data_IF_214387083697
#
_entry.id   IF_214387083697
#
_cell.length_a   1.000
_cell.length_b   1.000
_cell.length_c   1.000
_cell.angle_alpha   90.00
_cell.angle_beta   90.00
_cell.angle_gamma   90.00
#
_symmetry.space_group_name_H-M   'P 1'
#
loop_
_entity.id
_entity.type
_entity.pdbx_description
1 polymer ?
#
# COMPACT_ATOMS: atom_id res chain seq x y z
N UNK A 1 26.17 -51.78 -49.21
CA UNK A 1 26.00 -50.90 -50.24
C UNK A 1 25.79 -49.11 -49.43
N UNK A 2 27.29 -48.40 -49.65
CA UNK A 2 27.61 -47.11 -49.16
C UNK A 2 26.39 -46.64 -47.55
N UNK A 3 27.62 -46.13 -46.77
CA UNK A 3 28.82 -45.74 -46.45
C UNK A 3 29.02 -44.45 -46.72
N UNK A 4 28.85 -43.27 -46.17
CA UNK A 4 29.49 -42.19 -45.83
C UNK A 4 29.37 -41.55 -44.57
N UNK A 5 30.22 -41.22 -43.08
CA UNK A 5 31.57 -40.57 -43.28
C UNK A 5 31.26 -39.04 -43.01
N UNK A 6 31.70 -38.49 -42.23
CA UNK A 6 32.14 -37.32 -41.31
C UNK A 6 33.10 -36.56 -41.93
N UNK A 7 33.97 -35.40 -41.82
CA UNK A 7 33.92 -34.57 -40.90
C UNK A 7 34.35 -33.31 -40.63
N UNK A 8 34.27 -32.64 -39.07
CA UNK A 8 35.40 -31.27 -39.25
C UNK A 8 35.41 -30.18 -38.86
N UNK A 9 34.35 -28.88 -38.23
CA UNK A 9 35.37 -27.86 -38.19
C UNK A 9 35.84 -27.82 -36.78
N UNK A 10 36.76 -28.22 -35.85
CA UNK A 10 37.87 -27.01 -35.78
C UNK A 10 37.75 -25.83 -34.75
N UNK A 11 38.37 -26.27 -33.55
CA UNK A 11 38.70 -24.92 -32.49
C UNK A 11 40.04 -24.54 -32.77
N UNK A 12 39.77 -23.10 -32.81
CA UNK A 12 41.44 -21.95 -32.68
C UNK A 12 41.23 -21.65 -31.16
N UNK A 13 42.38 -22.57 -30.82
CA UNK A 13 43.32 -21.92 -29.27
C UNK A 13 43.94 -20.58 -29.44
N UNK A 14 43.86 -19.42 -29.32
CA UNK A 14 45.05 -18.36 -28.77
C UNK A 14 45.74 -18.44 -27.80
N UNK A 15 47.05 -18.91 -27.92
CA UNK A 15 48.23 -18.99 -26.95
C UNK A 15 49.00 -17.68 -27.59
N UNK A 16 49.22 -16.75 -26.96
CA UNK A 16 50.84 -15.61 -26.59
C UNK A 16 51.15 -15.52 -25.46
N UNK A 17 52.10 -16.31 -25.15
CA UNK A 17 53.92 -16.09 -24.57
C UNK A 17 53.55 -14.88 -23.46
N UNK A 18 54.13 -15.85 -22.55
CA UNK A 18 54.71 -15.16 -21.42
C UNK A 18 56.27 -14.77 -21.58
N UNK A 19 56.78 -13.81 -21.22
CA UNK A 19 58.17 -13.63 -20.76
C UNK A 19 58.89 -12.88 -20.03
N UNK A 20 59.33 -13.50 -18.97
CA UNK A 20 59.56 -13.23 -17.58
C UNK A 20 61.14 -12.18 -17.21
N UNK A 21 61.49 -12.04 -16.12
CA UNK A 21 62.53 -11.88 -15.39
C UNK A 21 63.33 -10.38 -15.94
N UNK A 22 63.28 -9.40 -15.15
CA UNK A 22 63.97 -9.07 -13.72
C UNK A 22 64.76 -8.78 -13.50
N UNK A 23 65.58 -7.30 -13.64
CA UNK A 23 66.55 -7.18 -13.00
C UNK A 23 66.36 -5.63 -11.90
N UNK A 24 67.41 -5.41 -10.91
CA UNK A 24 67.41 -4.45 -9.86
C UNK A 24 68.65 -3.78 -10.24
N UNK A 25 69.01 -2.52 -10.30
CA UNK A 25 69.49 -1.57 -10.15
C UNK A 25 69.52 -0.40 -9.42
N UNK A 26 70.09 -0.33 -7.93
CA UNK A 26 69.89 1.27 -7.79
C UNK A 26 71.03 2.19 -8.30
N UNK A 27 70.33 3.11 -8.59
CA UNK A 27 71.72 4.64 -7.59
C UNK A 27 71.09 5.46 -7.49
N UNK A 28 71.68 6.67 -6.60
CA UNK A 28 71.63 7.58 -5.44
C UNK A 28 71.97 8.59 -6.64
N UNK A 29 71.02 9.83 -6.48
CA UNK A 29 72.18 11.21 -5.39
C UNK A 29 70.78 12.40 -5.37
N UNK A 30 70.78 12.46 -4.06
CA UNK A 30 70.64 13.93 -3.63
C UNK A 30 70.31 15.02 -4.21
N UNK A 31 69.73 16.49 -4.28
CA UNK A 31 69.33 16.60 -2.88
C UNK A 31 68.23 18.07 -3.55
N UNK A 32 67.56 18.63 -2.67
CA UNK A 32 66.98 20.07 -2.22
C UNK A 32 65.55 20.07 -2.30
N UNK A 33 65.20 19.77 -0.67
CA UNK A 33 64.67 21.14 0.03
C UNK A 33 63.58 21.35 -0.96
N UNK A 34 62.55 21.06 -0.03
CA UNK A 34 60.84 21.77 0.83
C UNK A 34 60.41 21.73 1.95
N UNK A 35 60.96 22.14 3.13
CA UNK A 35 60.18 21.66 4.56
C UNK A 35 58.43 21.87 4.65
N UNK A 36 57.69 20.91 5.21
CA UNK A 36 56.80 21.03 5.74
C UNK A 36 56.34 21.36 7.29
N UNK A 37 55.56 22.21 7.10
CA UNK A 37 54.84 22.33 8.71
C UNK A 37 53.61 23.18 8.32
N UNK A 38 52.62 23.00 7.96
CA UNK A 38 51.60 22.83 8.84
C UNK A 38 50.96 23.61 10.25
N UNK A 39 50.06 24.45 9.82
CA UNK A 39 48.93 25.20 10.35
C UNK A 39 48.56 26.43 9.62
N UNK A 40 47.89 25.99 9.08
CA UNK A 40 46.98 27.39 8.87
C UNK A 40 45.74 27.77 9.76
N UNK A 41 46.15 28.70 10.90
CA UNK A 41 45.29 29.55 11.71
C UNK A 41 44.06 30.16 10.82
N UNK A 42 43.39 29.63 10.45
CA UNK A 42 42.07 30.22 10.36
C UNK A 42 40.95 30.19 11.01
N UNK A 43 41.16 30.49 12.31
CA UNK A 43 40.84 31.24 13.33
C UNK A 43 39.62 32.11 12.34
N UNK A 44 38.55 31.38 11.69
CA UNK A 44 37.28 31.87 11.43
C UNK A 44 36.78 31.14 12.63
N UNK A 45 36.10 32.51 13.41
CA UNK A 45 35.21 32.64 14.62
C UNK A 45 33.59 32.18 14.06
N UNK A 46 33.75 31.22 14.44
CA UNK A 46 32.18 31.02 13.77
C UNK A 46 31.16 31.54 15.22
N UNK A 47 30.18 32.46 14.52
CA UNK A 47 29.52 33.15 15.01
C UNK A 47 28.53 32.37 15.65
N UNK A 48 29.06 31.27 16.66
CA UNK A 48 27.61 30.68 17.59
C UNK A 48 26.73 31.67 18.12
N UNK A 49 25.53 31.90 17.64
CA UNK A 49 24.49 32.28 18.02
C UNK A 49 24.24 31.43 18.94
N UNK A 50 24.19 31.91 20.10
CA UNK A 50 23.64 30.85 20.67
C UNK A 50 22.52 30.17 20.72
N UNK A 51 22.25 28.86 20.43
CA UNK A 51 20.78 28.56 20.21
C UNK A 51 20.54 28.45 21.07
N UNK A 52 19.10 28.49 21.42
CA UNK A 52 18.24 28.37 22.32
C UNK A 52 18.36 27.34 22.57
N UNK A 53 18.98 26.51 23.83
CA UNK A 53 18.78 25.29 24.37
C UNK A 53 17.11 25.01 24.47
N UNK A 54 15.92 25.46 23.98
CA UNK A 54 14.93 25.21 23.94
C UNK A 54 14.75 24.27 23.07
N UNK A 55 15.62 24.64 21.45
CA UNK A 55 15.20 23.78 20.30
C UNK A 55 15.86 22.71 19.97
N UNK A 56 16.56 21.82 21.23
CA UNK A 56 16.86 20.67 21.06
C UNK A 56 16.61 19.62 21.73
N UNK A 57 15.32 19.68 22.66
CA UNK A 57 14.64 18.48 23.12
C UNK A 57 13.76 17.58 22.08
N UNK A 58 13.88 16.61 22.33
CA UNK A 58 13.21 16.08 21.40
C UNK A 58 11.97 16.53 21.25
N UNK A 59 10.96 15.99 19.82
CA UNK A 59 9.47 16.45 19.73
C UNK A 59 8.57 15.19 20.45
N UNK A 60 9.44 14.03 20.85
CA UNK A 60 8.74 13.10 21.97
C UNK A 60 9.63 12.60 23.08
N UNK A 61 9.06 12.82 24.21
CA UNK A 61 9.74 11.93 25.65
C UNK A 61 10.00 10.58 25.04
N UNK A 62 10.76 10.11 26.05
CA UNK A 62 10.92 8.37 26.04
C UNK A 62 10.21 7.73 26.51
N UNK A 63 8.98 8.62 27.82
CA UNK A 63 8.59 8.32 29.18
C UNK A 63 6.62 7.70 28.63
N UNK A 64 6.82 8.36 27.62
CA UNK A 64 4.55 8.54 27.28
C UNK A 64 4.40 6.95 27.14
N UNK A 65 3.50 6.27 27.74
CA UNK A 65 3.00 5.23 27.74
C UNK A 65 1.34 4.95 26.89
N UNK A 66 1.12 5.93 26.91
CA UNK A 66 -0.43 6.49 26.19
C UNK A 66 -0.09 6.98 24.41
N UNK A 67 -0.05 6.36 23.26
CA UNK A 67 -0.05 6.86 21.96
C UNK A 67 -1.29 7.67 21.78
N UNK A 68 -2.63 8.14 22.11
CA UNK A 68 -2.77 9.32 22.14
C UNK A 68 -2.52 10.77 22.67
N UNK A 69 -1.84 10.15 24.05
CA UNK A 69 -1.09 11.47 24.53
C UNK A 69 0.44 11.88 24.07
N UNK A 70 0.96 10.91 23.18
CA UNK A 70 2.29 11.14 22.19
C UNK A 70 1.77 12.13 21.30
N UNK A 71 0.80 11.61 20.76
CA UNK A 71 0.21 12.43 20.03
C UNK A 71 0.16 13.62 20.06
N UNK A 72 -0.61 14.10 21.06
CA UNK A 72 -1.28 14.70 21.97
C UNK A 72 0.71 15.93 22.41
N UNK A 73 1.34 15.23 22.50
CA UNK A 73 2.51 16.18 22.91
C UNK A 73 3.35 15.75 21.59
N UNK A 74 3.56 15.68 20.92
CA UNK A 74 4.07 15.79 19.20
C UNK A 74 3.46 17.22 19.15
N UNK A 75 2.20 17.25 19.07
CA UNK A 75 1.40 18.33 18.15
C UNK A 75 1.93 20.07 19.01
N UNK A 76 1.88 19.67 20.82
CA UNK A 76 1.90 20.64 21.18
C UNK A 76 3.40 21.18 21.21
N UNK A 77 4.42 20.28 20.89
CA UNK A 77 5.95 20.68 20.89
C UNK A 77 6.10 21.17 19.64
N UNK A 78 5.65 20.72 18.51
CA UNK A 78 5.88 21.15 17.13
C UNK A 78 5.37 22.96 16.94
N UNK A 79 4.42 23.03 17.62
CA UNK A 79 3.74 24.11 17.97
C UNK A 79 4.71 25.10 18.57
N UNK A 80 4.66 24.73 19.79
CA UNK A 80 5.93 25.61 20.28
C UNK A 80 6.84 26.16 19.62
N UNK A 81 7.65 25.28 18.94
CA UNK A 81 9.00 25.26 18.23
C UNK A 81 8.50 26.09 16.88
N UNK A 82 8.08 25.45 16.02
CA UNK A 82 7.52 26.35 14.85
C UNK A 82 6.06 27.38 14.23
N UNK A 83 5.42 27.24 15.33
CA UNK A 83 4.42 27.90 15.85
C UNK A 83 3.04 27.72 15.56
N UNK A 84 2.05 28.46 15.51
CA UNK A 84 0.58 28.07 15.16
C UNK A 84 0.14 27.71 14.25
N UNK A 85 0.62 27.56 12.81
CA UNK A 85 0.31 27.25 11.79
C UNK A 85 0.64 25.87 11.40
N UNK A 86 0.22 24.86 11.75
CA UNK A 86 0.95 23.32 11.50
C UNK A 86 -0.19 22.92 10.78
N UNK A 87 0.13 21.91 10.07
CA UNK A 87 -0.79 20.32 9.16
C UNK A 87 -1.49 19.86 10.77
N UNK A 88 -2.90 19.53 10.74
CA UNK A 88 -3.62 18.57 11.79
C UNK A 88 -2.78 17.20 12.17
N UNK A 89 -2.40 16.75 12.91
CA UNK A 89 -1.72 15.68 13.23
C UNK A 89 -3.12 14.71 13.54
N UNK A 90 -3.12 13.30 13.10
CA UNK A 90 -4.14 12.72 13.64
C UNK A 90 -3.77 12.07 15.32
N UNK A 91 -4.67 12.33 16.06
CA UNK A 91 -4.48 11.98 17.12
C UNK A 91 -4.94 10.19 17.48
N UNK A 92 -3.88 9.39 17.57
CA UNK A 92 -3.97 8.46 17.82
C UNK A 92 -2.99 7.31 17.41
N UNK A 93 -3.18 5.89 17.19
CA UNK A 93 -2.01 5.36 16.57
C UNK A 93 -2.02 5.08 15.14
N UNK A 94 -0.68 4.86 14.81
CA UNK A 94 -0.56 5.05 13.29
C UNK A 94 -1.39 3.44 12.78
N UNK A 95 -1.87 2.83 13.10
CA UNK A 95 -2.67 1.70 12.68
C UNK A 95 -4.25 2.41 12.54
N UNK A 96 -4.28 3.44 13.38
CA UNK A 96 -5.98 4.02 12.85
C UNK A 96 -5.74 5.11 12.42
N UNK A 97 -4.91 5.79 12.29
CA UNK A 97 -4.16 6.48 10.97
C UNK A 97 -4.57 5.95 9.89
N UNK A 98 -4.24 5.03 9.80
CA UNK A 98 -3.94 3.69 8.07
C UNK A 98 -5.31 3.36 7.97
N UNK A 99 -5.94 3.08 9.28
CA UNK A 99 -7.22 2.71 8.92
C UNK A 99 -8.52 3.73 8.67
N UNK A 100 -7.97 4.99 9.20
CA UNK A 100 -8.82 6.36 8.74
C UNK A 100 -8.55 6.74 7.42
N UNK A 101 -7.78 6.59 6.83
CA UNK A 101 -6.90 6.82 5.39
C UNK A 101 -7.77 5.90 4.31
N UNK A 102 -7.39 4.50 4.95
CA UNK A 102 -7.66 3.45 3.40
C UNK A 102 -8.76 2.70 4.12
N UNK A 103 -9.60 2.28 4.82
CA UNK A 103 -10.57 1.77 5.34
C UNK A 103 -11.56 1.95 5.70
N UNK A 104 -11.74 3.72 5.18
CA UNK A 104 -12.94 4.10 5.32
C UNK A 104 -13.75 4.35 3.79
N UNK A 105 -15.14 4.10 4.03
CA UNK A 105 -15.91 4.10 2.86
C UNK A 105 -15.19 5.11 1.86
N UNK A 106 -15.04 4.35 0.28
CA UNK A 106 -14.55 5.12 -0.78
C UNK A 106 -14.27 6.74 -1.02
N UNK A 107 -15.41 7.08 -0.80
CA UNK A 107 -15.43 8.75 -1.12
C UNK A 107 -15.45 9.68 -0.46
N UNK A 108 -14.80 8.65 1.18
CA UNK A 108 -13.82 9.71 2.77
C UNK A 108 -12.50 9.32 2.47
N UNK A 109 -11.50 8.06 2.01
CA UNK A 109 -10.70 7.86 1.48
C UNK A 109 -9.86 9.08 1.48
N UNK A 110 -8.47 8.96 2.08
CA UNK A 110 -7.57 10.18 1.99
C UNK A 110 -6.18 9.34 1.78
N UNK A 111 -4.93 9.84 1.20
CA UNK A 111 -3.68 9.95 1.69
C UNK A 111 -3.25 9.64 2.88
N UNK A 112 -2.30 9.11 3.34
CA UNK A 112 -1.72 9.34 4.56
C UNK A 112 -0.40 10.08 4.55
N UNK A 113 -0.02 10.76 5.24
CA UNK A 113 1.08 11.77 4.81
C UNK A 113 1.68 11.56 6.32
N UNK A 114 2.44 10.57 5.97
CA UNK A 114 4.17 10.56 7.40
C UNK A 114 5.10 11.24 7.61
N UNK A 115 4.87 12.43 8.52
CA UNK A 115 5.83 13.61 8.90
C UNK A 115 6.40 12.22 9.84
N UNK A 116 8.54 12.30 9.32
CA UNK A 116 8.85 11.92 10.29
C UNK A 116 9.86 12.92 10.64
N UNK A 117 10.33 12.74 11.68
CA UNK A 117 11.19 14.30 12.22
C UNK A 117 12.27 13.42 12.75
N UNK A 118 13.17 14.03 12.47
CA UNK A 118 14.86 13.63 13.46
C UNK A 118 15.23 14.66 13.38
N UNK A 119 15.92 15.39 14.77
CA UNK A 119 16.21 16.60 15.36
C UNK A 119 18.00 16.44 14.87
N UNK A 120 18.65 16.79 14.75
CA UNK A 120 20.05 16.76 14.10
C UNK A 120 20.94 17.99 14.02
N UNK A 121 20.58 19.04 13.56
CA UNK A 121 20.95 20.24 13.34
C UNK A 121 20.43 21.69 13.33
N UNK A 122 18.84 21.62 14.07
CA UNK A 122 18.20 22.88 14.60
C UNK A 122 17.67 23.61 13.34
N UNK A 123 18.19 23.83 12.09
CA UNK A 123 17.84 24.49 11.07
C UNK A 123 16.81 23.59 9.66
N UNK A 124 15.78 23.26 9.98
CA UNK A 124 15.18 22.25 8.83
C UNK A 124 13.84 23.05 8.11
N UNK A 125 14.12 23.39 7.02
CA UNK A 125 13.22 24.05 6.45
C UNK A 125 11.82 23.42 6.04
N UNK A 126 11.66 22.05 6.03
CA UNK A 126 10.31 21.39 6.18
C UNK A 126 9.85 21.29 7.15
N UNK A 127 9.97 21.44 8.31
CA UNK A 127 9.16 21.73 9.26
C UNK A 127 8.85 23.58 9.76
N UNK A 128 9.56 24.19 9.68
CA UNK A 128 9.51 25.48 9.53
C UNK A 128 9.23 26.75 8.75
N UNK A 129 9.61 25.88 7.27
CA UNK A 129 9.03 26.64 6.40
C UNK A 129 7.76 26.08 5.41
N UNK A 130 8.07 24.84 5.26
CA UNK A 130 7.12 23.90 4.20
C UNK A 130 6.02 23.58 4.78
N UNK A 131 5.66 23.44 6.07
CA UNK A 131 4.87 22.42 7.16
C UNK A 131 4.09 23.23 7.40
N UNK A 132 4.61 24.77 7.96
CA UNK A 132 4.18 26.10 8.67
C UNK A 132 3.36 27.21 7.48
N UNK A 133 3.67 26.71 6.18
CA UNK A 133 3.11 27.71 4.90
C UNK A 133 1.65 27.24 5.33
N UNK A 134 1.07 28.14 5.03
CA UNK A 134 -0.63 27.70 5.19
C UNK A 134 -1.48 27.23 3.94
N UNK A 135 -1.06 27.29 2.83
CA UNK A 135 -1.69 26.63 1.74
C UNK A 135 -1.54 25.00 1.94
N UNK A 136 0.26 24.84 2.42
CA UNK A 136 0.26 23.34 2.60
C UNK A 136 -0.61 23.00 3.54
N UNK A 137 -0.35 23.53 4.72
CA UNK A 137 -0.82 23.24 5.90
C UNK A 137 -3.05 22.85 5.77
N UNK A 138 -3.30 23.75 4.78
CA UNK A 138 -4.49 23.70 4.66
C UNK A 138 -4.94 22.31 3.65
N UNK A 139 -4.00 22.23 2.95
CA UNK A 139 -4.35 21.69 2.05
C UNK A 139 -4.14 19.88 2.80
N UNK A 140 -2.80 19.55 3.72
CA UNK A 140 -2.56 18.63 4.10
C UNK A 140 -3.89 18.13 5.07
N UNK A 141 -4.50 19.00 5.79
CA UNK A 141 -5.91 19.65 6.72
C UNK A 141 -6.79 18.79 6.06
N UNK A 142 -7.42 19.06 5.06
CA UNK A 142 -8.64 18.92 4.03
C UNK A 142 -8.38 17.67 3.31
N UNK A 143 -7.54 17.69 2.77
CA UNK A 143 -7.47 16.11 1.69
C UNK A 143 -6.25 15.13 2.55
N UNK A 144 -5.47 15.06 3.68
CA UNK A 144 -4.94 14.27 3.99
C UNK A 144 -5.24 13.37 5.40
N UNK A 145 -4.43 12.32 5.68
CA UNK A 145 -4.79 12.08 7.05
C UNK A 145 -3.08 12.46 7.07
N UNK A 146 -2.88 13.04 8.45
CA UNK A 146 -1.39 13.46 8.51
C UNK A 146 -0.94 13.14 10.01
N UNK A 147 0.11 11.71 9.99
CA UNK A 147 0.76 11.49 11.04
C UNK A 147 2.13 11.59 11.55
N UNK A 148 2.32 12.10 12.59
CA UNK A 148 3.74 12.58 13.23
C UNK A 148 4.71 11.69 13.70
N UNK A 149 5.71 11.46 13.79
CA UNK A 149 6.52 10.17 14.44
C UNK A 149 7.98 11.15 15.07
N UNK A 150 8.51 11.46 16.42
CA UNK A 150 9.98 11.84 16.06
C UNK A 150 10.77 10.41 16.20
N UNK A 151 12.00 10.46 15.24
CA UNK A 151 12.92 9.32 15.29
C UNK A 151 14.14 9.43 15.83
N UNK A 152 14.11 10.86 17.00
CA UNK A 152 16.12 11.67 17.29
C UNK A 152 16.27 10.38 18.28
N UNK A 153 15.81 9.79 18.82
CA UNK A 153 16.24 8.87 19.91
C UNK A 153 15.79 7.55 18.89
N UNK A 154 16.84 6.45 19.42
CA UNK A 154 16.73 5.00 19.20
C UNK A 154 15.75 4.34 19.87
N UNK A 155 15.50 4.61 20.78
CA UNK A 155 13.96 4.04 21.12
C UNK A 155 13.00 4.27 20.33
N UNK A 156 12.47 5.50 20.23
CA UNK A 156 11.67 5.64 18.70
C UNK A 156 11.26 5.27 17.49
N UNK A 157 13.07 5.25 17.47
CA UNK A 157 13.20 4.44 15.71
C UNK A 157 12.90 2.74 15.89
N UNK A 158 13.20 2.41 16.93
CA UNK A 158 12.56 0.37 17.08
C UNK A 158 11.10 1.00 17.31
N UNK A 159 10.68 1.38 18.14
CA UNK A 159 8.82 1.51 18.03
C UNK A 159 8.57 1.90 16.79
N UNK A 160 8.83 2.78 15.70
CA UNK A 160 8.12 3.03 14.79
C UNK A 160 8.39 1.91 13.61
N UNK A 161 9.26 0.77 13.83
CA UNK A 161 9.22 -0.52 13.20
C UNK A 161 8.02 -1.57 13.38
N UNK A 162 7.59 -1.23 15.12
CA UNK A 162 6.62 -2.00 15.45
C UNK A 162 5.29 -1.27 15.07
N UNK A 163 5.06 -0.24 15.25
CA UNK A 163 4.05 0.81 14.64
C UNK A 163 3.57 0.24 13.59
N UNK A 164 4.53 0.69 12.40
CA UNK A 164 4.58 -0.06 11.20
C UNK A 164 4.19 -1.08 10.92
N UNK A 165 4.57 -2.25 11.77
CA UNK A 165 3.88 -3.75 11.34
C UNK A 165 2.78 -3.84 12.06
N UNK A 166 2.07 -2.93 12.62
CA UNK A 166 0.36 -3.10 13.74
C UNK A 166 -0.22 -2.50 12.51
N UNK A 167 0.23 -1.44 11.46
CA UNK A 167 -0.52 -0.73 10.72
C UNK A 167 -0.42 -1.37 9.20
N UNK A 168 0.18 -2.91 8.75
CA UNK A 168 0.17 -3.30 7.49
C UNK A 168 1.13 -2.44 6.78
N UNK A 169 2.24 -1.36 7.44
CA UNK A 169 3.17 -0.94 6.76
C UNK A 169 4.56 -1.26 6.62
N UNK A 170 5.05 -2.57 6.88
CA UNK A 170 6.31 -3.61 7.50
C UNK A 170 6.63 -3.06 5.88
N UNK A 171 6.44 -3.37 4.84
CA UNK A 171 6.95 -3.42 3.36
C UNK A 171 7.30 -1.61 3.15
N UNK A 172 7.06 -0.86 3.04
CA UNK A 172 7.42 0.70 3.20
C UNK A 172 8.26 1.37 4.08
N UNK A 173 8.82 0.41 4.97
CA UNK A 173 9.45 0.66 6.47
C UNK A 173 11.34 0.89 6.22
N UNK A 174 10.96 -0.10 4.87
CA UNK A 174 12.89 -0.18 4.38
C UNK A 174 13.01 1.00 3.45
N UNK A 175 11.85 1.89 3.38
CA UNK A 175 11.79 2.36 1.82
C UNK A 175 11.94 3.78 2.47
N UNK A 176 12.08 4.54 3.99
CA UNK A 176 12.28 5.07 4.65
C UNK A 176 13.87 6.12 4.39
N UNK A 177 13.23 7.57 3.98
CA UNK A 177 14.92 8.00 3.59
C UNK A 177 15.86 8.14 4.70
N UNK A 178 17.10 7.93 4.71
CA UNK A 178 18.20 8.08 5.72
C UNK A 178 18.09 9.96 5.97
N UNK A 179 17.80 10.73 5.12
CA UNK A 179 17.79 11.96 5.47
C UNK A 179 16.53 12.56 6.30
N UNK A 180 16.34 13.20 6.84
CA UNK A 180 14.98 13.25 7.36
C UNK A 180 15.48 15.01 8.36
N UNK A 181 14.47 15.73 8.26
CA UNK A 181 12.74 14.87 8.25
C UNK A 181 12.29 14.70 7.34
N UNK A 182 11.15 13.94 7.06
CA UNK A 182 10.91 14.05 5.46
C UNK A 182 8.98 13.97 6.03
N UNK A 183 8.40 13.98 4.72
CA UNK A 183 6.67 13.90 4.64
C UNK A 183 6.82 12.74 3.87
N UNK A 184 6.08 11.74 3.80
CA UNK A 184 6.11 10.35 3.11
C UNK A 184 4.40 10.20 2.97
N UNK A 185 4.34 10.54 1.72
CA UNK A 185 2.55 10.22 0.67
C UNK A 185 2.83 8.72 0.53
N UNK A 186 1.78 8.05 1.36
CA UNK A 186 1.15 6.65 1.07
C UNK A 186 -0.07 6.64 0.07
N UNK A 187 -0.40 5.72 -0.58
CA UNK A 187 -1.05 5.33 -1.38
C UNK A 187 -1.58 4.52 -1.19
N UNK A 188 -2.07 3.26 -0.77
CA UNK A 188 -3.47 1.91 -1.05
C UNK A 188 -3.58 1.52 -2.28
N UNK A 189 -3.35 1.40 -3.44
CA UNK A 189 -3.79 0.80 -4.79
C UNK A 189 -3.74 -0.47 -4.40
N UNK A 190 -5.50 -1.03 -4.32
CA UNK A 190 -5.83 -2.47 -4.42
C UNK A 190 -5.48 -2.82 -2.50
N UNK A 191 -5.40 -1.83 -1.84
CA UNK A 191 -5.08 -2.11 -0.26
C UNK A 191 -3.67 -2.40 0.08
N UNK A 192 -2.70 -2.46 -0.71
CA UNK A 192 -1.09 -2.18 -0.77
C UNK A 192 -0.77 -1.35 -0.06
N UNK A 193 0.04 -0.91 0.66
CA UNK A 193 0.38 0.65 1.15
C UNK A 193 1.75 0.39 0.06
N UNK A 194 1.85 2.25 -0.48
CA UNK A 194 3.05 1.59 -0.82
C UNK A 194 3.18 3.86 -0.84
N UNK A 195 4.78 4.14 -0.81
CA UNK A 195 5.29 5.40 -0.75
C UNK A 195 4.80 6.12 -2.44
N UNK A 196 4.44 7.13 -2.58
CA UNK A 196 4.40 7.59 -3.37
C UNK A 196 5.24 9.01 -3.89
N UNK A 197 5.28 9.49 -2.76
CA UNK A 197 5.98 10.52 -2.78
C UNK A 197 6.93 10.68 -1.53
N UNK A 198 7.95 11.55 -1.48
CA UNK A 198 9.23 11.66 -0.33
C UNK A 198 9.64 13.05 -0.50
N UNK A 199 8.97 13.97 0.57
CA UNK A 199 9.05 15.29 0.28
C UNK A 199 10.12 15.29 1.82
N UNK A 200 11.17 16.19 1.54
CA UNK A 200 12.61 16.44 2.26
C UNK A 200 12.25 18.12 2.38
N UNK A 201 13.48 18.24 3.09
CA UNK A 201 13.87 19.99 3.44
C UNK A 201 14.82 21.00 2.11
N UNK A 202 14.96 20.01 1.12
CA UNK A 202 15.37 21.20 -0.28
C UNK A 202 14.54 21.25 -1.18
N UNK A 203 12.77 20.71 -1.03
CA UNK A 203 11.67 21.22 -1.60
C UNK A 203 11.46 22.20 -1.31
N UNK A 204 11.15 23.46 -2.44
CA UNK A 204 10.19 25.00 -2.36
C UNK A 204 9.10 24.45 -1.74
N UNK A 205 8.28 25.62 -1.11
CA UNK A 205 7.11 25.47 -0.97
C UNK A 205 6.23 25.22 -2.24
N UNK A 206 6.37 25.67 -3.18
CA UNK A 206 5.77 25.39 -4.52
C UNK A 206 5.90 23.88 -5.09
N UNK A 207 7.10 23.19 -5.13
CA UNK A 207 7.29 21.99 -5.59
C UNK A 207 6.62 20.90 -4.43
N UNK A 208 6.32 21.68 -3.07
CA UNK A 208 5.24 20.52 -2.41
C UNK A 208 4.21 20.66 -2.71
N UNK A 209 3.56 21.65 -3.11
CA UNK A 209 2.20 21.75 -3.72
C UNK A 209 1.91 20.96 -4.56
N UNK A 210 2.97 21.00 -5.50
CA UNK A 210 2.70 20.50 -6.94
C UNK A 210 2.49 18.66 -6.39
N UNK A 211 4.09 18.29 -5.73
CA UNK A 211 4.01 17.17 -5.60
C UNK A 211 2.63 16.44 -4.63
N UNK A 212 1.91 17.24 -3.85
CA UNK A 212 1.14 16.85 -3.16
C UNK A 212 -0.15 17.07 -3.96
N UNK A 213 -0.46 17.83 -4.62
CA UNK A 213 -1.93 17.73 -6.26
C UNK A 213 -1.16 16.55 -6.91
N UNK A 214 -0.32 16.26 -7.32
CA UNK A 214 -0.34 15.03 -8.09
C UNK A 214 -0.26 13.88 -7.39
N UNK A 215 -0.05 13.33 -6.28
CA UNK A 215 -0.50 12.68 -4.94
C UNK A 215 -2.23 12.60 -4.93
N UNK A 216 -2.80 13.46 -4.82
CA UNK A 216 -4.18 13.85 -5.24
C UNK A 216 -4.75 13.28 -6.52
N UNK A 217 -4.28 13.81 -7.12
CA UNK A 217 -4.86 12.70 -8.51
C UNK A 217 -4.81 11.66 -8.72
N UNK A 218 -3.38 11.37 -8.58
CA UNK A 218 -2.99 9.70 -8.23
C UNK A 218 -4.24 8.87 -7.16
N UNK A 219 -4.16 9.29 -6.08
CA UNK A 219 -5.35 8.85 -5.20
C UNK A 219 -7.16 8.63 -5.74
N UNK A 220 -7.72 9.77 -6.69
CA UNK A 220 -8.55 9.86 -7.70
C UNK A 220 -8.57 8.84 -8.47
N UNK A 221 -7.84 8.69 -9.14
CA UNK A 221 -7.31 7.02 -10.14
C UNK A 221 -7.46 5.71 -9.51
N UNK A 222 -6.57 5.91 -8.27
CA UNK A 222 -6.56 4.77 -7.60
C UNK A 222 -7.99 4.28 -6.95
N UNK A 223 -9.03 5.37 -6.60
CA UNK A 223 -10.10 5.06 -6.17
C UNK A 223 -11.21 4.59 -7.11
N UNK A 224 -10.91 5.38 -8.42
CA UNK A 224 -12.00 4.90 -9.55
C UNK A 224 -11.72 3.81 -10.47
N UNK A 225 -10.49 3.11 -10.35
CA UNK A 225 -9.71 1.87 -10.21
C UNK A 225 -10.36 0.86 -9.18
N UNK A 226 -10.13 1.09 -8.04
CA UNK A 226 -10.88 0.12 -7.01
C UNK A 226 -12.84 -0.01 -6.94
N UNK A 227 -12.77 0.98 -7.66
CA UNK A 227 -14.37 1.31 -7.63
C UNK A 227 -14.71 0.50 -8.77
N UNK A 228 -14.30 0.72 -10.29
CA UNK A 228 -14.69 -0.03 -11.10
C UNK A 228 -14.45 -1.80 -11.28
N UNK A 229 -12.83 -2.17 -10.47
CA UNK A 229 -12.83 -3.16 -9.67
C UNK A 229 -13.73 -4.37 -9.01
N UNK A 230 -14.62 -3.47 -7.89
CA UNK A 230 -15.77 -3.89 -7.13
C UNK A 230 -16.92 -4.18 -8.19
N UNK A 231 -17.15 -2.96 -8.77
CA UNK A 231 -18.68 -3.13 -9.60
C UNK A 231 -18.27 -3.93 -10.41
N UNK A 232 -17.35 -4.36 -11.35
CA UNK A 232 -17.14 -5.23 -12.19
C UNK A 232 -17.43 -6.91 -11.57
N UNK A 233 -17.11 -6.89 -9.94
CA UNK A 233 -16.78 -8.28 -9.80
C UNK A 233 -18.10 -8.77 -8.78
N UNK A 234 -19.08 -7.72 -8.76
CA UNK A 234 -20.63 -7.69 -7.86
C UNK A 234 -21.36 -7.40 -9.06
N UNK A 235 -21.16 -7.06 -10.31
CA UNK A 235 -22.18 -7.68 -11.77
C UNK A 235 -21.61 -9.14 -12.07
N UNK A 236 -20.37 -9.29 -12.08
CA UNK A 236 -20.20 -10.96 -12.74
C UNK A 236 -20.61 -11.60 -11.39
N UNK A 237 -21.05 -11.58 -10.31
CA UNK A 237 -21.47 -12.33 -9.46
C UNK A 237 -23.00 -12.06 -9.27
N UNK A 238 -23.86 -11.44 -9.48
CA UNK A 238 -25.22 -10.91 -9.84
C UNK A 238 -25.51 -11.69 -11.08
N UNK A 239 -25.05 -11.71 -12.53
CA UNK A 239 -25.48 -12.05 -13.53
C UNK A 239 -24.89 -13.53 -13.71
N UNK A 240 -24.01 -14.25 -12.78
CA UNK A 240 -24.08 -15.84 -12.76
C UNK A 240 -25.10 -16.23 -11.37
N UNK A 241 -25.42 -15.30 -10.85
CA UNK A 241 -26.73 -15.66 -9.91
C UNK A 241 -27.83 -15.41 -10.69
N UNK A 242 -28.15 -14.89 -11.33
CA UNK A 242 -29.39 -14.62 -12.40
C UNK A 242 -29.36 -15.68 -13.21
N UNK A 243 -28.50 -16.52 -13.75
CA UNK A 243 -28.31 -17.28 -14.64
C UNK A 243 -28.59 -18.59 -13.65
N UNK A 244 -28.08 -18.96 -12.66
CA UNK A 244 -28.30 -20.00 -11.98
C UNK A 244 -30.11 -20.00 -11.49
N UNK A 245 -30.78 -18.72 -11.41
CA UNK A 245 -32.12 -18.52 -11.06
C UNK A 245 -32.65 -19.09 -11.97
N UNK A 246 -32.80 -18.25 -13.34
CA UNK A 246 -33.19 -19.04 -14.62
C UNK A 246 -33.39 -20.34 -15.02
N UNK A 247 -32.42 -21.08 -14.29
CA UNK A 247 -31.55 -22.46 -14.81
C UNK A 247 -32.98 -23.34 -13.73
N UNK A 248 -33.11 -22.85 -12.49
CA UNK A 248 -33.27 -23.02 -11.48
C UNK A 248 -34.95 -23.52 -11.70
N UNK A 249 -35.64 -22.36 -12.18
CA UNK A 249 -37.08 -21.69 -12.26
C UNK A 249 -37.65 -22.69 -13.38
N UNK A 250 -36.42 -22.94 -14.70
CA UNK A 250 -37.34 -23.44 -16.24
C UNK A 250 -37.26 -25.07 -15.35
N UNK A 251 -35.78 -25.09 -14.62
CA UNK A 251 -35.74 -27.03 -13.91
C UNK A 251 -37.63 -26.84 -13.28
N UNK A 252 -37.89 -25.88 -12.34
CA UNK A 252 -39.15 -26.48 -11.63
C UNK A 252 -40.23 -26.32 -12.42
N UNK A 253 -40.84 -25.71 -13.29
CA UNK A 253 -41.27 -25.77 -14.22
C UNK A 253 -41.59 -27.59 -15.22
N UNK A 254 -40.00 -27.58 -16.01
CA UNK A 254 -40.17 -28.82 -16.37
C UNK A 254 -40.66 -30.17 -15.31
N UNK A 255 -40.09 -30.07 -13.85
CA UNK A 255 -40.56 -30.91 -13.55
C UNK A 255 -42.29 -31.05 -12.71
N UNK A 256 -42.57 -29.90 -12.58
CA UNK A 256 -44.19 -29.39 -12.47
C UNK A 256 -45.00 -30.03 -13.30
N UNK A 257 -44.57 -29.45 -14.83
CA UNK A 257 -44.95 -30.30 -16.29
C UNK A 257 -45.15 -32.31 -16.21
N UNK A 258 -43.43 -32.52 -15.72
CA UNK A 258 -43.79 -33.79 -15.86
C UNK A 258 -44.43 -34.36 -14.80
N UNK A 259 -44.47 -33.96 -13.39
CA UNK A 259 -45.30 -34.46 -12.43
C UNK A 259 -47.24 -34.56 -12.35
N UNK A 260 -47.38 -33.08 -13.64
CA UNK A 260 -48.99 -33.04 -13.93
C UNK A 260 -49.12 -34.21 -15.32
N UNK A 261 -48.58 -34.66 -16.09
CA UNK A 261 -48.53 -34.99 -17.30
C UNK A 261 -48.73 -36.89 -16.71
N UNK A 262 -47.66 -36.93 -15.24
CA UNK A 262 -47.68 -38.49 -14.35
C UNK A 262 -49.23 -38.82 -14.03
N UNK A 263 -49.88 -37.82 -13.21
CA UNK A 263 -51.02 -37.38 -12.56
C UNK A 263 -52.39 -37.75 -13.80
N UNK A 264 -52.08 -37.03 -14.50
CA UNK A 264 -53.13 -37.31 -15.68
C UNK A 264 -53.64 -38.60 -16.24
N UNK A 265 -52.15 -39.11 -16.22
CA UNK A 265 -51.59 -40.67 -17.13
C UNK A 265 -52.80 -41.62 -16.19
N UNK A 266 -52.41 -41.09 -14.81
CA UNK A 266 -52.64 -42.46 -13.65
C UNK A 266 -54.11 -42.34 -13.53
N UNK A 267 -54.85 -40.78 -13.86
CA UNK A 267 -56.24 -40.42 -13.06
C UNK A 267 -56.99 -41.10 -14.49
N UNK A 268 -56.54 -41.19 -15.86
CA UNK A 268 -57.19 -41.78 -16.82
C UNK A 268 -57.01 -43.06 -16.55
N UNK A 269 -55.83 -43.66 -16.40
CA UNK A 269 -55.88 -45.19 -16.01
C UNK A 269 -57.05 -45.62 -15.28
N UNK A 270 -57.10 -45.12 -13.64
CA UNK A 270 -57.66 -44.98 -12.91
C UNK A 270 -59.21 -45.15 -12.69
N UNK A 271 -60.21 -44.01 -13.92
CA UNK A 271 -61.11 -43.71 -14.84
C UNK A 271 -61.68 -45.28 -15.55
N UNK A 272 -60.83 -45.71 -16.73
CA UNK A 272 -60.84 -46.47 -17.36
C UNK A 272 -61.35 -47.83 -16.86
N UNK A 273 -60.42 -48.41 -15.50
CA UNK A 273 -60.49 -49.16 -14.79
C UNK A 273 -62.01 -49.31 -14.44
N UNK A 274 -62.58 -48.06 -13.64
CA UNK A 274 -63.47 -47.68 -12.89
C UNK A 274 -64.91 -48.14 -14.21
N UNK A 275 -64.51 -47.67 -14.87
CA UNK A 275 -65.75 -47.99 -16.05
C UNK A 275 -65.80 -49.76 -16.81
N UNK A 276 -64.42 -50.40 -16.46
CA UNK A 276 -64.50 -51.11 -17.14
C UNK A 276 -65.02 -52.33 -16.03
N UNK A 277 -65.10 -51.73 -14.94
CA UNK A 277 -65.41 -52.76 -13.43
C UNK A 277 -67.02 -52.44 -13.40
N UNK A 278 -67.64 -51.35 -13.80
CA UNK A 278 -68.85 -51.08 -14.14
C UNK A 278 -69.22 -51.52 -14.89
N UNK A 279 -69.05 -51.97 -16.21
CA UNK A 279 -69.87 -52.14 -17.09
C UNK A 279 -69.74 -54.13 -17.03
N UNK A 280 -69.04 -54.52 -16.35
CA UNK A 280 -68.66 -55.99 -15.99
C UNK A 280 -69.77 -56.55 -14.68
N UNK A 281 -70.16 -55.39 -14.16
CA UNK A 281 -70.82 -55.67 -13.19
C UNK A 281 -72.38 -55.63 -13.57
N UNK A 282 -72.71 -54.77 -14.26
CA UNK A 282 -73.97 -54.36 -15.41
C UNK A 282 -73.88 -55.77 -16.03
N UNK A 283 -72.98 -56.76 -16.67
CA UNK A 283 -73.34 -57.41 -17.40
C UNK A 283 -73.86 -58.73 -16.64
N UNK A 284 -72.71 -58.60 -15.50
CA UNK A 284 -73.57 -59.65 -14.37
C UNK A 284 -74.93 -59.75 -13.80
N UNK A 285 -75.30 -58.60 -13.86
CA UNK A 285 -76.62 -57.90 -13.68
C UNK A 285 -77.92 -58.33 -14.77
N UNK A 286 -77.33 -57.85 -15.69
CA UNK A 286 -78.78 -58.42 -17.34
C UNK A 286 -78.41 -59.82 -17.14
N UNK A 287 -77.52 -60.84 -16.99
CA UNK A 287 -77.42 -62.02 -17.17
C UNK A 287 -77.98 -62.90 -16.04
N UNK A 288 -78.35 -62.06 -14.92
CA UNK A 288 -78.80 -62.59 -13.48
C UNK A 288 -80.58 -62.33 -13.83
N UNK A 289 -81.18 -61.45 -14.67
CA UNK A 289 -82.25 -61.16 -14.55
C UNK A 289 -82.80 -61.57 -15.88
N UNK A 290 -81.97 -62.13 -16.65
CA UNK A 290 -82.61 -62.94 -17.64
C UNK A 290 -82.21 -64.57 -17.74
N UNK A 291 -82.27 -64.93 -16.36
CA UNK A 291 -81.86 -66.62 -16.34
C UNK A 291 -83.23 -67.17 -15.11
#
# INVERSE_FOLDING_TARGET
MASNSQPTHESETYEVEDDLSTEYGQDSDYDSDSYGEDTNEDDLEDDFEALDVEDQVPLLPEEINAMDSVADHFESVFKQRFGSTHPSFFLGSLKEANRAAFRCPMADRRPLALYLHKDVNGLMKLPSETLVNKEISDLLRKEFVVWGWDMTTQVNRILLEELMAEADMRRIHSQIPSRLPALLVVLAPMSVNQIVARIQGHFSVERTTETLLDCLEQNKEIKEANQAGSAAFEAEKKERAALLEEQRIAYEHMLAEDKARQEEKLEKERLAKKKEDEERLQQEEEERMDA
#
